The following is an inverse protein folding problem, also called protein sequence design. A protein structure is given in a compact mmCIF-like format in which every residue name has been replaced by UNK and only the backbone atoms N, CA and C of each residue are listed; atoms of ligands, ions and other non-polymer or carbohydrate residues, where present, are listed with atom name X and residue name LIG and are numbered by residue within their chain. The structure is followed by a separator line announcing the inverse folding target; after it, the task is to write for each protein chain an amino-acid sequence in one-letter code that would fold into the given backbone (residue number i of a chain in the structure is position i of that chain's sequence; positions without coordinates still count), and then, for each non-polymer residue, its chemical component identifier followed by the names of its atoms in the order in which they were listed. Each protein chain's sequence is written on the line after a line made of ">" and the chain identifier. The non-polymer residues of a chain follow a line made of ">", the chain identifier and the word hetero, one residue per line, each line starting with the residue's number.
data_IF_481482552018
#
_entry.id   IF_481482552018
#
_cell.length_a   1.000
_cell.length_b   1.000
_cell.length_c   1.000
_cell.angle_alpha   90.00
_cell.angle_beta   90.00
_cell.angle_gamma   90.00
#
_symmetry.space_group_name_H-M   'P 1'
#
loop_
_entity.id
_entity.type
_entity.pdbx_description
1 polymer ?
#
# COMPACT_ATOMS: atom_id res chain seq x y z
N UNK A 1 9.62 16.23 10.21
CA UNK A 1 10.25 16.32 8.50
C UNK A 1 10.91 17.27 8.57
N UNK A 2 12.81 17.54 8.79
CA UNK A 2 12.76 19.07 8.63
C UNK A 2 14.32 18.52 7.72
N UNK A 3 15.04 18.79 6.36
CA UNK A 3 16.05 18.69 6.79
C UNK A 3 15.81 18.74 4.71
N UNK A 4 17.26 19.28 4.00
CA UNK A 4 16.88 18.81 2.87
C UNK A 4 17.63 17.41 2.65
N UNK A 5 18.21 16.34 3.53
CA UNK A 5 18.98 15.17 3.38
C UNK A 5 18.09 14.63 2.78
N UNK A 6 18.99 13.49 2.25
CA UNK A 6 17.98 12.03 1.33
C UNK A 6 17.50 11.25 2.45
N UNK A 7 17.57 11.43 3.91
CA UNK A 7 17.04 10.48 4.90
C UNK A 7 15.08 11.40 4.68
N UNK A 8 15.67 12.23 4.55
CA UNK A 8 13.69 12.76 4.80
C UNK A 8 13.11 12.21 4.00
N UNK A 9 13.15 11.67 2.91
CA UNK A 9 12.71 10.73 1.68
C UNK A 9 12.20 9.77 2.06
N UNK A 10 10.74 9.25 1.78
CA UNK A 10 10.06 8.06 1.89
C UNK A 10 11.00 6.84 1.01
N UNK A 11 11.36 5.50 2.13
CA UNK A 11 11.91 4.32 1.38
C UNK A 11 13.56 5.14 1.60
N UNK A 12 14.29 5.95 2.13
CA UNK A 12 15.62 6.23 1.65
C UNK A 12 15.70 5.60 3.13
N UNK A 13 15.69 5.10 3.76
CA UNK A 13 15.83 4.75 5.68
C UNK A 13 15.16 3.23 6.04
N UNK A 14 15.86 2.74 6.54
CA UNK A 14 15.04 1.30 7.43
C UNK A 14 13.70 1.48 7.80
N UNK A 15 13.14 2.21 8.42
CA UNK A 15 11.51 3.01 8.69
C UNK A 15 10.74 2.82 7.98
N UNK A 16 10.86 2.95 6.83
CA UNK A 16 10.04 3.40 5.64
C UNK A 16 9.70 2.61 4.50
N UNK A 17 8.86 2.63 3.94
CA UNK A 17 8.65 1.43 2.62
C UNK A 17 7.63 2.80 1.32
N UNK A 18 7.84 2.58 0.70
CA UNK A 18 7.41 3.67 -0.32
C UNK A 18 7.09 2.83 -2.04
N UNK A 19 5.84 3.18 -2.33
CA UNK A 19 5.66 2.98 -3.83
C UNK A 19 5.78 4.44 -4.37
N UNK A 20 6.50 4.33 -5.86
CA UNK A 20 6.46 5.49 -6.46
C UNK A 20 6.21 4.81 -8.23
N UNK A 21 5.41 6.23 -8.52
CA UNK A 21 4.66 5.63 -9.85
C UNK A 21 5.66 7.08 -10.57
N UNK A 22 5.79 6.74 -11.90
CA UNK A 22 6.44 7.61 -12.79
C UNK A 22 4.96 8.06 -14.22
N UNK A 23 4.67 9.22 -14.35
CA UNK A 23 4.29 9.63 -15.63
C UNK A 23 4.10 8.83 -16.90
N UNK A 24 5.04 7.71 -17.05
CA UNK A 24 5.14 6.59 -17.97
C UNK A 24 4.92 5.20 -17.55
N UNK A 25 4.10 5.07 -16.62
CA UNK A 25 3.23 4.09 -16.27
C UNK A 25 3.76 3.11 -15.83
N UNK A 26 4.85 3.44 -14.98
CA UNK A 26 6.02 2.37 -14.71
C UNK A 26 5.81 2.47 -12.74
N UNK A 27 5.99 1.50 -12.24
CA UNK A 27 6.10 1.42 -10.37
C UNK A 27 7.39 1.43 -10.32
N UNK A 28 7.87 1.67 -9.20
CA UNK A 28 9.20 1.15 -8.40
C UNK A 28 8.64 1.27 -6.94
N UNK A 29 9.63 0.20 -5.84
CA UNK A 29 9.84 0.40 -4.60
C UNK A 29 10.69 0.68 -4.27
N UNK A 30 10.76 1.19 -2.63
CA UNK A 30 11.77 1.77 -2.43
C UNK A 30 11.76 1.03 -1.04
N UNK A 31 12.62 1.20 0.04
CA UNK A 31 13.33 0.72 1.36
C UNK A 31 14.63 0.81 2.03
N UNK A 32 15.23 1.55 2.49
CA UNK A 32 16.31 1.37 2.96
C UNK A 32 17.54 1.90 1.98
N UNK A 33 17.23 3.05 1.20
CA UNK A 33 17.98 3.58 -0.11
C UNK A 33 17.84 2.41 -1.46
N UNK A 34 17.47 1.02 -0.95
CA UNK A 34 17.16 0.09 -1.97
C UNK A 34 15.81 0.80 -3.19
N UNK A 35 16.43 0.50 -4.25
CA UNK A 35 15.09 0.87 -5.91
C UNK A 35 15.00 -0.59 -6.95
N UNK A 36 13.82 -0.99 -6.48
CA UNK A 36 13.71 -2.26 -7.37
C UNK A 36 11.85 -1.48 -8.22
N UNK A 37 12.64 -2.09 -9.74
CA UNK A 37 11.63 -1.84 -10.30
C UNK A 37 10.70 -2.62 -10.66
N UNK A 38 9.00 -2.80 -10.69
CA UNK A 38 8.22 -3.35 -11.13
C UNK A 38 8.00 -3.72 -12.17
N UNK A 39 8.02 -5.10 -13.13
CA UNK A 39 8.04 -4.92 -14.48
C UNK A 39 6.52 -4.66 -15.04
N UNK A 40 6.51 -4.29 -16.36
CA UNK A 40 5.64 -3.43 -17.30
C UNK A 40 4.80 -4.26 -17.24
N UNK A 41 4.44 -5.63 -17.00
CA UNK A 41 3.36 -6.75 -16.91
C UNK A 41 2.07 -6.33 -15.77
N UNK A 42 2.87 -6.27 -15.22
CA UNK A 42 2.27 -5.51 -13.50
C UNK A 42 1.75 -4.33 -13.34
N UNK A 43 2.33 -3.69 -14.20
CA UNK A 43 2.34 -2.05 -13.77
C UNK A 43 1.45 -1.43 -15.44
N UNK A 44 1.10 -2.37 -16.62
CA UNK A 44 0.71 -1.45 -17.89
C UNK A 44 -0.85 -1.05 -17.18
N UNK A 45 -0.57 0.10 -17.52
CA UNK A 45 -2.36 0.22 -17.81
C UNK A 45 -3.03 0.07 -19.27
N UNK A 46 -3.56 -1.22 -19.20
CA UNK A 46 -4.38 -1.35 -20.69
C UNK A 46 -5.76 -0.59 -20.87
N UNK A 47 -5.52 0.38 -20.96
CA UNK A 47 -6.08 1.52 -22.24
C UNK A 47 -7.92 1.21 -21.97
N UNK A 48 -8.53 1.17 -20.66
CA UNK A 48 -9.83 1.12 -20.98
C UNK A 48 -10.49 1.52 -19.56
N UNK A 49 -10.01 0.86 -18.23
CA UNK A 49 -10.64 1.09 -16.85
C UNK A 49 -9.90 1.44 -15.73
N UNK A 50 -8.18 1.42 -15.99
CA UNK A 50 -7.41 1.96 -14.91
C UNK A 50 -7.63 3.08 -14.14
N UNK A 51 -8.27 2.80 -13.24
CA UNK A 51 -7.52 3.92 -11.95
C UNK A 51 -6.33 4.01 -11.51
N UNK A 52 -5.72 5.40 -11.47
CA UNK A 52 -4.33 5.73 -10.76
C UNK A 52 -4.45 5.46 -9.71
N UNK A 53 -5.21 4.22 -8.87
CA UNK A 53 -5.23 4.18 -7.36
C UNK A 53 -4.59 2.66 -7.30
N UNK A 54 -3.93 3.05 -5.93
CA UNK A 54 -2.91 2.25 -5.18
C UNK A 54 -3.78 1.24 -3.58
N UNK A 55 -3.56 0.46 -3.69
CA UNK A 55 -4.66 0.09 -2.18
C UNK A 55 -3.45 -0.44 -1.47
N UNK A 56 -3.13 -0.18 -0.33
CA UNK A 56 -2.41 -0.58 0.41
C UNK A 56 -2.44 -1.72 1.60
N UNK A 57 -2.08 -2.66 1.65
CA UNK A 57 -2.37 -3.70 2.88
C UNK A 57 -0.97 -3.98 3.69
N UNK A 58 -1.51 -4.19 5.22
CA UNK A 58 -0.79 -3.94 6.45
C UNK A 58 -1.42 -5.20 7.20
N UNK A 59 -0.58 -6.29 7.26
CA UNK A 59 -0.75 -7.59 7.94
C UNK A 59 0.03 -7.09 9.31
N UNK A 60 -0.06 -6.85 10.41
CA UNK A 60 1.00 -6.71 11.63
C UNK A 60 1.60 -7.69 12.09
N UNK A 61 0.72 -8.93 12.49
CA UNK A 61 0.89 -10.30 12.99
C UNK A 61 1.76 -10.82 11.89
N UNK A 62 1.55 -10.63 10.62
CA UNK A 62 2.37 -11.51 9.39
C UNK A 62 3.37 -11.03 9.27
N UNK A 63 3.99 -9.85 9.89
CA UNK A 63 4.99 -9.10 9.04
C UNK A 63 4.59 -8.29 7.72
N UNK A 64 3.90 -7.88 6.75
CA UNK A 64 3.95 -7.34 5.77
C UNK A 64 3.05 -6.64 5.52
N UNK A 65 3.47 -6.13 4.07
CA UNK A 65 2.88 -4.62 3.30
C UNK A 65 2.98 -4.68 2.28
N UNK A 66 1.89 -4.94 1.62
CA UNK A 66 1.67 -5.11 -0.09
C UNK A 66 1.20 -4.03 -0.85
N UNK A 67 1.30 -3.72 -1.42
CA UNK A 67 0.84 -2.69 -2.54
C UNK A 67 0.15 -3.35 -3.59
N UNK A 68 -1.04 -2.88 -3.97
CA UNK A 68 -2.07 -3.47 -5.44
C UNK A 68 -2.40 -2.08 -6.30
N UNK A 69 -2.28 -2.34 -7.33
CA UNK A 69 -2.85 -1.54 -8.27
C UNK A 69 -4.16 -1.36 -8.02
N UNK A 70 -4.98 -1.14 -8.28
CA UNK A 70 -6.58 -1.01 -8.55
C UNK A 70 -7.03 -0.81 -9.85
N UNK A 71 -7.87 -1.69 -10.20
CA UNK A 71 -8.57 -1.49 -11.88
C UNK A 71 -9.70 -2.54 -11.82
N UNK A 72 -10.20 -3.00 -12.88
CA UNK A 72 -11.40 -4.06 -12.40
C UNK A 72 -11.18 -5.10 -11.44
N UNK A 73 -9.89 -5.53 -10.90
CA UNK A 73 -9.41 -6.41 -10.48
C UNK A 73 -7.52 -5.90 -9.51
N UNK A 74 -7.69 -6.34 -8.44
CA UNK A 74 -5.77 -6.07 -7.16
C UNK A 74 -5.17 -6.69 -8.16
N UNK A 75 -4.06 -6.20 -8.79
CA UNK A 75 -2.88 -6.63 -9.51
C UNK A 75 -2.01 -6.14 -8.23
N UNK A 76 -1.51 -7.26 -7.33
CA UNK A 76 -0.24 -7.17 -7.16
C UNK A 76 0.78 -6.85 -7.30
N UNK A 77 1.64 -5.52 -6.78
CA UNK A 77 2.66 -5.28 -7.03
C UNK A 77 4.12 -5.05 -6.38
N UNK A 78 3.95 -5.70 -5.23
CA UNK A 78 5.05 -5.66 -4.40
C UNK A 78 4.32 -6.27 -3.00
N UNK A 79 5.25 -7.02 -2.09
CA UNK A 79 5.19 -7.30 -0.67
C UNK A 79 6.75 -6.91 -0.01
N UNK A 80 6.43 -6.13 1.04
CA UNK A 80 7.45 -6.22 1.80
C UNK A 80 7.39 -7.08 3.21
N UNK A 81 8.49 -8.15 3.30
CA UNK A 81 8.28 -8.69 4.24
C UNK A 81 8.96 -7.48 5.54
N UNK A 82 8.91 -7.49 6.57
CA UNK A 82 9.40 -6.98 7.59
C UNK A 82 9.01 -7.25 9.27
N UNK A 83 9.34 -7.15 10.00
CA UNK A 83 9.19 -6.73 11.59
C UNK A 83 8.85 -5.64 12.25
N UNK A 84 7.62 -5.12 12.30
CA UNK A 84 7.08 -3.89 12.70
C UNK A 84 7.38 -3.86 13.90
N UNK A 85 8.37 -2.55 14.47
CA UNK A 85 8.74 -2.57 15.81
C UNK A 85 7.71 -1.39 16.38
N UNK A 86 7.44 -0.49 15.68
CA UNK A 86 6.55 0.80 16.24
C UNK A 86 5.34 1.02 15.24
N UNK A 87 4.21 1.92 15.44
CA UNK A 87 3.10 1.76 14.50
C UNK A 87 3.11 2.11 13.29
N UNK A 88 2.89 1.93 12.14
CA UNK A 88 3.12 2.84 10.80
C UNK A 88 2.23 3.53 10.61
N UNK A 89 2.51 4.76 9.89
CA UNK A 89 2.31 5.63 9.40
C UNK A 89 2.08 5.93 8.08
N UNK A 90 0.74 6.28 7.45
CA UNK A 90 0.64 6.67 5.80
C UNK A 90 1.01 7.92 5.47
N UNK A 91 2.48 7.81 4.88
CA UNK A 91 2.95 9.16 4.13
C UNK A 91 2.70 9.20 2.63
N UNK A 92 2.41 10.47 2.23
CA UNK A 92 2.51 10.79 0.73
C UNK A 92 3.62 11.62 0.65
N UNK A 93 4.43 11.75 -0.66
CA UNK A 93 5.43 12.63 -1.35
C UNK A 93 4.54 13.09 -2.99
N UNK A 94 4.68 14.32 -3.31
CA UNK A 94 4.14 14.53 -4.53
C UNK A 94 5.39 15.44 -5.04
N UNK A 95 6.06 15.30 -6.67
CA UNK A 95 6.77 16.09 -7.13
C UNK A 95 6.21 17.45 -7.63
N UNK A 96 4.82 17.36 -7.80
CA UNK A 96 4.00 18.87 -8.56
C UNK A 96 3.63 19.26 -7.54
N UNK A 97 3.30 20.85 -7.45
CA UNK A 97 2.60 21.03 -6.78
C UNK A 97 1.37 20.65 -6.91
N UNK A 98 0.47 21.00 -7.99
CA UNK A 98 -0.81 20.75 -8.55
C UNK A 98 -1.50 18.80 -8.30
N UNK A 99 -0.48 18.12 -7.65
CA UNK A 99 -0.88 17.13 -7.30
C UNK A 99 -1.47 17.03 -5.76
N UNK A 100 -2.81 15.95 -5.88
CA UNK A 100 -3.17 15.61 -4.70
C UNK A 100 -3.55 14.07 -4.51
N UNK A 101 -3.98 13.85 -3.09
CA UNK A 101 -4.27 12.60 -2.54
C UNK A 101 -5.44 12.52 -1.78
N UNK A 102 -6.79 11.04 -2.39
CA UNK A 102 -7.57 10.99 -0.99
C UNK A 102 -7.42 9.78 -0.62
N UNK A 103 -7.20 9.46 0.75
CA UNK A 103 -7.05 8.73 1.66
C UNK A 103 -8.72 7.91 2.19
N UNK A 104 -8.29 6.78 1.72
CA UNK A 104 -9.65 5.95 2.07
C UNK A 104 -9.22 5.10 3.61
N UNK A 105 -9.68 5.47 4.58
CA UNK A 105 -9.12 4.05 5.45
C UNK A 105 -10.53 3.09 5.36
N UNK A 106 -10.37 1.63 5.45
CA UNK A 106 -11.67 0.90 5.39
C UNK A 106 -11.18 0.20 6.62
N UNK A 107 -11.99 0.28 7.74
CA UNK A 107 -12.10 -0.58 8.87
C UNK A 107 -12.03 -2.14 8.10
N UNK A 108 -11.27 -3.24 8.94
CA UNK A 108 -11.54 -4.51 8.32
C UNK A 108 -12.72 -4.44 8.96
N UNK A 109 -14.00 -5.28 7.99
CA UNK A 109 -15.22 -6.42 8.40
C UNK A 109 -15.36 -6.63 9.67
N UNK A 110 -16.09 -6.08 10.82
CA UNK A 110 -16.16 -6.55 11.83
C UNK A 110 -17.32 -7.50 11.90
N UNK A 111 -16.54 -9.19 11.90
CA UNK A 111 -17.21 -10.28 11.74
C UNK A 111 -18.37 -9.63 13.00
N UNK A 112 -19.61 -9.88 12.46
CA UNK A 112 -20.77 -9.26 13.41
C UNK A 112 -20.73 -10.77 14.00
N UNK A 113 -20.42 -10.72 15.19
CA UNK A 113 -20.77 -11.91 16.08
C UNK A 113 -21.92 -12.09 16.40
N UNK A 114 -22.65 -13.27 16.01
CA UNK A 114 -23.68 -13.90 16.51
C UNK A 114 -24.27 -13.22 17.51
N UNK A 115 -25.38 -13.23 17.69
CA UNK A 115 -25.90 -12.22 19.26
C UNK A 115 -25.66 -14.23 19.64
N UNK A 116 -25.36 -13.98 21.20
CA UNK A 116 -25.47 -15.22 21.91
C UNK A 116 -26.93 -15.49 22.38
N UNK A 117 -27.45 -17.29 21.71
CA UNK A 117 -28.62 -17.27 21.95
C UNK A 117 -29.53 -18.63 21.10
N UNK A 118 -28.43 -18.41 19.81
CA UNK A 118 -29.34 -19.57 18.80
C UNK A 118 -28.77 -21.24 19.34
N UNK A 119 -29.15 -22.36 20.67
CA UNK A 119 -29.41 -22.93 20.58
C UNK A 119 -30.46 -23.93 19.35
N UNK A 120 -29.60 -24.42 18.40
CA UNK A 120 -30.38 -25.19 17.42
C UNK A 120 -29.95 -26.46 18.11
N UNK A 121 -31.27 -26.85 18.71
CA UNK A 121 -31.62 -28.59 19.34
C UNK A 121 -31.89 -29.28 18.11
N UNK A 122 -31.57 -29.97 17.85
CA UNK A 122 -32.25 -30.90 17.08
C UNK A 122 -32.66 -32.58 17.73
N UNK A 123 -34.04 -32.29 17.11
CA UNK A 123 -34.26 -33.55 17.85
C UNK A 123 -33.88 -35.06 17.20
#
# INVERSE_FOLDING_TARGET
>A
MKGNSRDCWFGLNDQSWSLFCSDGGGYCVRHNEEKTFIPSSSSSSSSSSSSDRVAVYVDCPAGSLSFYKVSDSLIHLHTFNTTFTEPLYPGFGFWSDESSVLLLIKSPLQVRAAPPGFSTSTY
#
